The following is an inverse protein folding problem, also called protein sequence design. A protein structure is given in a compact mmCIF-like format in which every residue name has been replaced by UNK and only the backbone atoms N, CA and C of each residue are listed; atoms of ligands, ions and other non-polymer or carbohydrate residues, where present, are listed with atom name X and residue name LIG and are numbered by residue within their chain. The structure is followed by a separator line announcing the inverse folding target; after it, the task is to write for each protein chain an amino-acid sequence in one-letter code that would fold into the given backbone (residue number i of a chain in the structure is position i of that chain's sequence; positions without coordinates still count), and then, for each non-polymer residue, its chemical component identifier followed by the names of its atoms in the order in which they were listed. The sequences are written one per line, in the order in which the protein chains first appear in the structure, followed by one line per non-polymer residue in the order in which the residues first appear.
data_IF_076964301350
#
_entry.id   IF_076964301350
#
_cell.length_a   1.000
_cell.length_b   1.000
_cell.length_c   1.000
_cell.angle_alpha   90.00
_cell.angle_beta   90.00
_cell.angle_gamma   90.00
#
_symmetry.space_group_name_H-M   'P 1'
#
loop_
_entity.id
_entity.type
_entity.pdbx_description
1 polymer ?
#
# COMPACT_ATOMS: atom_id res chain seq x y z
N UNK A 1 12.14 -7.57 -8.35
CA UNK A 1 13.34 -6.82 -7.47
C UNK A 1 13.01 -5.89 -6.36
N UNK A 2 13.02 -6.49 -5.09
CA UNK A 2 12.65 -5.77 -3.72
C UNK A 2 13.15 -4.78 -3.61
N UNK A 3 13.61 -3.54 -4.22
CA UNK A 3 13.82 -2.36 -4.68
C UNK A 3 13.98 -1.09 -5.03
N UNK A 4 12.71 -1.45 -5.67
CA UNK A 4 11.88 0.14 -6.84
C UNK A 4 11.24 0.62 -5.64
N UNK A 5 10.84 0.64 -4.61
CA UNK A 5 10.04 0.85 -3.59
C UNK A 5 10.30 2.15 -3.32
N UNK A 6 11.24 2.81 -3.57
CA UNK A 6 11.53 4.11 -3.06
C UNK A 6 11.23 5.14 -3.81
N UNK A 7 10.07 5.67 -4.41
CA UNK A 7 9.56 6.80 -5.33
C UNK A 7 10.34 7.87 -4.52
N UNK A 8 11.22 8.38 -4.83
CA UNK A 8 11.94 10.03 -4.38
C UNK A 8 11.01 10.92 -4.80
N UNK A 9 10.82 11.93 -4.24
CA UNK A 9 10.20 13.02 -4.57
C UNK A 9 10.76 14.18 -4.70
N UNK A 10 11.14 14.83 -5.77
CA UNK A 10 11.85 16.16 -5.74
C UNK A 10 10.73 17.06 -5.13
N UNK A 11 12.08 17.71 -4.28
CA UNK A 11 11.39 18.98 -3.76
C UNK A 11 10.34 20.33 -4.80
N UNK A 12 9.35 20.43 -3.54
CA UNK A 12 8.01 21.23 -3.75
C UNK A 12 7.25 20.32 -4.69
N UNK A 13 7.22 18.99 -4.85
CA UNK A 13 6.32 18.07 -5.49
C UNK A 13 4.95 17.84 -4.58
N UNK A 14 3.90 17.86 -4.96
CA UNK A 14 2.54 17.80 -4.29
C UNK A 14 1.81 16.04 -4.53
N UNK A 15 1.20 16.01 -3.16
CA UNK A 15 0.48 14.76 -3.11
C UNK A 15 -0.29 13.75 -4.45
N UNK A 16 -0.01 15.32 -5.42
CA UNK A 16 -1.30 14.87 -6.81
C UNK A 16 -0.01 14.12 -7.61
N UNK A 17 1.22 15.02 -7.63
CA UNK A 17 2.22 14.26 -8.58
C UNK A 17 2.61 13.11 -8.27
N UNK A 18 2.85 12.63 -6.65
CA UNK A 18 2.89 11.34 -6.02
C UNK A 18 2.09 10.10 -6.83
N UNK A 19 0.66 10.46 -6.69
CA UNK A 19 0.06 9.99 -6.92
C UNK A 19 -0.21 9.30 -8.27
N UNK A 20 0.00 10.41 -9.47
CA UNK A 20 0.28 10.28 -10.85
C UNK A 20 1.61 9.46 -11.20
N UNK A 21 2.46 9.62 -9.84
CA UNK A 21 3.36 8.73 -10.67
C UNK A 21 3.34 7.03 -10.36
N UNK A 22 2.24 7.17 -9.34
CA UNK A 22 1.97 5.28 -9.36
C UNK A 22 0.82 4.70 -10.23
N UNK A 23 -0.17 6.08 -10.78
CA UNK A 23 -1.09 5.90 -12.25
C UNK A 23 -0.17 5.38 -13.31
N UNK A 24 1.25 6.49 -13.82
CA UNK A 24 1.60 6.02 -14.97
C UNK A 24 2.33 4.88 -14.83
N UNK A 25 2.97 4.86 -13.56
CA UNK A 25 4.35 3.30 -13.31
C UNK A 25 3.71 2.80 -12.44
N UNK A 26 2.59 1.15 -12.98
CA UNK A 26 2.17 0.63 -12.14
C UNK A 26 3.32 -0.39 -11.23
N UNK A 27 4.12 -0.69 -11.50
CA UNK A 27 5.17 -1.29 -10.84
C UNK A 27 5.22 -0.41 -9.45
N UNK A 28 5.06 1.19 -9.90
CA UNK A 28 5.74 1.98 -8.56
C UNK A 28 4.21 2.26 -7.40
N UNK A 29 3.36 1.60 -8.09
CA UNK A 29 1.82 2.10 -7.52
C UNK A 29 1.98 1.60 -5.60
N UNK A 30 2.40 0.20 -5.45
CA UNK A 30 2.31 -0.17 -4.17
C UNK A 30 3.05 0.66 -3.21
N UNK A 31 4.72 1.00 -3.55
CA UNK A 31 5.13 2.36 -3.00
C UNK A 31 4.32 3.47 -2.57
N UNK A 32 3.81 3.76 -4.21
CA UNK A 32 3.18 5.63 -3.45
C UNK A 32 2.17 5.36 -2.60
N UNK A 33 0.99 4.19 -2.66
CA UNK A 33 0.46 3.79 -1.57
C UNK A 33 0.73 4.17 -0.38
N UNK A 34 1.77 3.37 0.10
CA UNK A 34 2.74 3.52 1.32
C UNK A 34 2.85 5.04 1.66
N UNK A 35 3.66 5.26 0.75
CA UNK A 35 3.99 6.82 0.69
C UNK A 35 2.74 7.96 0.92
N UNK A 36 2.61 7.75 -0.05
CA UNK A 36 0.94 8.54 0.00
C UNK A 36 0.30 8.21 1.77
N UNK A 37 0.34 7.27 2.63
CA UNK A 37 0.04 6.88 3.53
C UNK A 37 0.62 7.71 4.61
N UNK A 38 2.00 7.49 4.23
CA UNK A 38 2.99 8.33 5.51
C UNK A 38 2.57 9.97 5.25
N UNK A 39 2.31 10.40 4.15
CA UNK A 39 2.63 11.66 3.76
C UNK A 39 0.82 12.56 4.50
N UNK A 40 -0.12 11.61 3.80
CA UNK A 40 -1.28 11.87 5.18
C UNK A 40 -1.24 11.92 6.39
N UNK A 41 -0.46 10.78 7.07
CA UNK A 41 -0.21 11.07 8.01
C UNK A 41 0.60 12.41 9.27
N UNK A 42 1.60 13.10 7.81
CA UNK A 42 2.31 14.03 8.28
C UNK A 42 1.26 15.36 8.66
N UNK A 43 0.11 15.39 7.54
CA UNK A 43 -1.06 16.87 7.53
C UNK A 43 -1.21 16.30 8.89
N UNK A 44 -1.04 18.24 9.36
CA UNK A 44 -1.80 18.56 10.46
C UNK A 44 -2.75 19.88 10.39
N UNK A 45 -2.86 20.43 9.41
CA UNK A 45 -3.55 21.82 9.46
C UNK A 45 -5.13 21.77 8.91
N UNK A 46 -5.15 20.29 7.78
CA UNK A 46 -5.98 19.89 7.52
C UNK A 46 -6.83 18.69 7.72
N UNK A 47 -7.97 18.34 8.93
CA UNK A 47 -8.63 17.02 8.99
C UNK A 47 -8.45 15.98 8.03
N UNK A 48 -7.51 14.95 8.29
CA UNK A 48 -7.49 13.48 7.16
C UNK A 48 -8.04 12.52 7.94
N UNK A 49 -9.51 12.16 6.92
CA UNK A 49 -10.06 10.62 7.41
C UNK A 49 -9.89 9.50 6.24
N UNK A 50 -9.50 8.09 6.82
CA UNK A 50 -9.68 6.94 6.05
C UNK A 50 -11.04 6.36 6.62
N UNK A 51 -11.76 6.02 5.51
CA UNK A 51 -13.02 5.71 5.42
C UNK A 51 -13.14 4.40 4.65
N UNK A 52 -12.80 2.88 5.70
CA UNK A 52 -13.01 1.64 4.59
C UNK A 52 -13.79 0.58 5.30
N UNK A 53 -14.45 0.32 4.43
CA UNK A 53 -15.89 -0.41 4.09
C UNK A 53 -15.31 -2.35 3.94
N UNK A 54 -15.89 -2.93 4.08
CA UNK A 54 -15.44 -4.43 4.37
C UNK A 54 -14.28 -4.80 5.20
N UNK A 55 -15.20 -4.73 6.33
CA UNK A 55 -13.68 -5.73 7.28
C UNK A 55 -13.12 -6.88 7.28
N UNK A 56 -13.26 -7.92 6.00
CA UNK A 56 -12.85 -8.71 5.59
C UNK A 56 -11.54 -8.31 4.76
N UNK A 57 -11.41 -7.17 4.16
CA UNK A 57 -10.30 -6.98 3.62
C UNK A 57 -9.23 -6.50 4.19
N UNK A 58 -9.12 -6.70 5.54
CA UNK A 58 -8.33 -6.72 6.76
C UNK A 58 -7.97 -7.68 7.68
N UNK A 59 -8.83 -8.28 7.95
CA UNK A 59 -8.86 -9.33 9.18
C UNK A 59 -9.19 -10.59 8.36
N UNK A 60 -9.16 -10.79 7.67
CA UNK A 60 -8.98 -12.43 7.13
C UNK A 60 -8.41 -13.07 6.32
N UNK A 61 -8.20 -14.43 5.58
CA UNK A 61 -7.22 -14.66 4.69
C UNK A 61 -7.78 -14.57 2.99
N UNK A 62 -6.95 -13.96 2.57
CA UNK A 62 -7.29 -13.21 1.21
C UNK A 62 -7.04 -14.40 0.41
N UNK A 63 -7.55 -14.22 -0.80
CA UNK A 63 -7.49 -15.28 -2.44
C UNK A 63 -5.77 -15.22 -3.03
N UNK A 64 -5.16 -14.42 -2.01
CA UNK A 64 -3.55 -14.65 -2.54
C UNK A 64 -2.99 -15.79 -1.79
N UNK A 65 -2.18 -16.72 -1.93
CA UNK A 65 -1.42 -18.14 -1.63
C UNK A 65 -0.20 -17.70 -2.13
N UNK A 66 0.83 -18.08 -1.11
CA UNK A 66 2.27 -18.60 -1.20
C UNK A 66 2.24 -20.11 -1.06
N UNK A 67 3.20 -20.91 -1.80
CA UNK A 67 3.42 -22.32 -1.87
C UNK A 67 4.58 -22.65 -0.27
N UNK A 68 3.98 -23.71 0.42
CA UNK A 68 4.43 -24.04 1.13
C UNK A 68 5.28 -24.88 1.21
N UNK A 69 4.56 -25.80 0.03
CA UNK A 69 5.61 -27.00 -0.56
C UNK A 69 5.10 -27.48 -1.82
N UNK A 70 5.96 -27.99 -2.60
CA UNK A 70 5.81 -28.68 -4.14
C UNK A 70 4.10 -29.22 -3.96
N UNK A 71 3.39 -29.32 -3.42
CA UNK A 71 1.81 -29.81 -3.61
C UNK A 71 1.02 -29.08 -2.31
N UNK A 72 1.37 -28.04 -1.72
CA UNK A 72 0.38 -27.28 -1.20
C UNK A 72 0.57 -25.50 -0.90
N UNK A 73 -0.19 -24.90 -0.56
CA UNK A 73 -0.04 -23.70 -0.68
C UNK A 73 -0.99 -23.05 0.81
N UNK A 74 -0.57 -22.10 1.56
CA UNK A 74 -1.28 -21.28 2.30
C UNK A 74 -2.02 -20.19 2.01
N UNK A 75 -2.98 -20.16 2.26
CA UNK A 75 -4.07 -18.17 1.86
C UNK A 75 -2.63 -17.41 2.68
N UNK A 76 -3.05 -16.44 2.59
CA UNK A 76 -1.93 -15.23 2.59
C UNK A 76 -2.98 -14.46 3.76
N UNK A 77 -2.92 -14.25 4.84
CA UNK A 77 -3.26 -13.22 5.68
C UNK A 77 -3.14 -11.84 5.20
N UNK A 78 -4.92 -11.51 5.43
CA UNK A 78 -5.05 -9.89 4.58
C UNK A 78 -3.70 -8.48 5.30
N UNK A 79 -3.49 -9.08 6.75
CA UNK A 79 -1.94 -8.13 7.55
C UNK A 79 -1.19 -8.36 7.09
N UNK A 80 -0.90 -9.67 6.04
CA UNK A 80 0.39 -9.93 5.35
C UNK A 80 0.77 -8.83 3.98
N UNK A 81 -0.25 -8.55 3.50
CA UNK A 81 -0.22 -7.70 2.38
C UNK A 81 -0.01 -6.21 2.29
N UNK A 82 1.11 -5.74 1.95
CA UNK A 82 1.45 -4.77 2.14
C UNK A 82 0.83 -3.17 1.64
N UNK A 83 -0.17 -3.34 1.09
CA UNK A 83 -1.39 -2.19 0.78
C UNK A 83 -2.55 -2.37 1.69
N UNK A 84 -1.88 -2.97 2.81
CA UNK A 84 -3.24 -3.37 3.97
C UNK A 84 -2.28 -2.93 5.09
N UNK A 85 -0.87 -3.30 5.47
CA UNK A 85 -0.61 -3.47 6.91
C UNK A 85 -0.08 -1.94 7.39
N UNK A 86 -0.26 -1.15 6.31
CA UNK A 86 -0.06 0.65 6.16
C UNK A 86 -1.24 0.83 7.17
N UNK A 87 -2.36 0.60 7.23
CA UNK A 87 -3.60 0.91 8.23
C UNK A 87 -3.97 0.49 9.31
N UNK A 88 -2.90 -0.65 9.76
CA UNK A 88 -2.78 -1.00 10.82
C UNK A 88 -1.60 -0.78 12.05
#
# INVERSE_FOLDING_TARGET
MKGADTVEMPEGSTLYDLIQTGITHSHAAVGVVVRLRKELSLVKDVPVLFAIDQYNSWFTFTEYQEPVTVRSCRSIHAKELTTVIIYG
#
